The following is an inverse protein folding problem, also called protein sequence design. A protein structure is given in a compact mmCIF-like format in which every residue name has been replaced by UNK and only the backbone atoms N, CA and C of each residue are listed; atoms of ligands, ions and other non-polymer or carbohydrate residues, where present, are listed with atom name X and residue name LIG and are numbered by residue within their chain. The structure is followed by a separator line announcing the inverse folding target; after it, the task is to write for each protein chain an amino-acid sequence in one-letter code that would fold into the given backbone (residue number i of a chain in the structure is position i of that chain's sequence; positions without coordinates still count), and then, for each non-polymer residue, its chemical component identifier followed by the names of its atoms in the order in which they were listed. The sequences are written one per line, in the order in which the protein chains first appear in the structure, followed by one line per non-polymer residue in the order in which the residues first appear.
data_IF_618448713478
#
_entry.id   IF_618448713478
#
_cell.length_a   1.000
_cell.length_b   1.000
_cell.length_c   1.000
_cell.angle_alpha   90.00
_cell.angle_beta   90.00
_cell.angle_gamma   90.00
#
_symmetry.space_group_name_H-M   'P 1'
#
loop_
_entity.id
_entity.type
_entity.pdbx_description
1 polymer ?
#
# COMPACT_ATOMS: atom_id res chain seq x y z
N UNK A 1 -13.27 7.57 -11.01
CA UNK A 1 -13.54 8.01 -11.74
C UNK A 1 -13.72 6.59 -12.71
N UNK A 2 -14.16 6.63 -13.79
CA UNK A 2 -14.44 5.83 -15.37
C UNK A 2 -13.05 5.23 -14.81
N UNK A 3 -11.87 5.95 -15.60
CA UNK A 3 -10.30 5.00 -15.76
C UNK A 3 -10.18 4.08 -14.69
N UNK A 4 -10.71 4.21 -13.51
CA UNK A 4 -9.92 3.78 -12.09
C UNK A 4 -10.88 2.71 -12.03
N UNK A 5 -12.24 2.73 -12.04
CA UNK A 5 -13.25 1.49 -12.39
C UNK A 5 -12.74 0.50 -13.50
N UNK A 6 -12.53 1.00 -14.43
CA UNK A 6 -11.98 -0.08 -15.67
C UNK A 6 -10.44 -0.53 -15.27
N UNK A 7 -9.88 -0.10 -14.48
CA UNK A 7 -8.53 -0.68 -13.79
C UNK A 7 -8.92 -1.92 -12.81
N UNK A 8 -9.99 -1.74 -11.38
CA UNK A 8 -10.57 -2.59 -10.41
C UNK A 8 -11.07 -3.51 -10.89
N UNK A 9 -11.95 -3.58 -12.54
CA UNK A 9 -13.12 -4.55 -12.54
C UNK A 9 -12.19 -5.45 -13.38
N UNK A 10 -12.65 -6.84 -13.21
CA UNK A 10 -12.83 -7.67 -14.20
C UNK A 10 -14.33 -7.44 -15.39
N UNK A 11 -14.16 -6.99 -16.33
CA UNK A 11 -15.20 -7.07 -17.51
C UNK A 11 -14.73 -8.41 -18.28
N UNK A 12 -15.65 -8.77 -18.86
CA UNK A 12 -15.83 -10.16 -19.55
C UNK A 12 -14.81 -9.77 -20.38
N UNK A 13 -13.83 -10.43 -21.51
CA UNK A 13 -12.79 -10.05 -22.60
C UNK A 13 -13.62 -9.63 -23.50
N UNK A 14 -13.16 -8.66 -24.08
CA UNK A 14 -13.86 -7.37 -25.03
C UNK A 14 -14.36 -6.38 -24.42
N UNK A 15 -14.70 -5.99 -23.52
CA UNK A 15 -15.56 -5.06 -22.82
C UNK A 15 -14.88 -3.89 -22.18
N UNK A 16 -13.55 -4.45 -21.20
CA UNK A 16 -12.94 -3.28 -20.31
C UNK A 16 -12.03 -2.39 -20.92
N UNK A 17 -11.72 -2.32 -21.91
CA UNK A 17 -10.83 -1.50 -23.03
C UNK A 17 -12.18 -0.53 -23.79
N UNK A 18 -13.17 -0.98 -23.96
CA UNK A 18 -14.21 -0.32 -24.46
C UNK A 18 -15.19 0.78 -23.37
N UNK A 19 -14.76 2.16 -23.26
CA UNK A 19 -15.40 2.84 -22.88
C UNK A 19 -16.74 3.07 -22.45
N UNK A 20 -17.67 2.29 -24.33
CA UNK A 20 -19.09 2.40 -24.61
C UNK A 20 -20.05 1.04 -23.60
N UNK A 21 -19.28 0.26 -23.96
CA UNK A 21 -19.93 -0.85 -23.09
C UNK A 21 -19.71 -0.39 -21.60
N UNK A 22 -18.81 0.30 -20.42
CA UNK A 22 -19.02 0.71 -19.24
C UNK A 22 -19.79 1.49 -19.06
N UNK A 23 -20.40 2.22 -19.38
CA UNK A 23 -20.79 3.22 -19.73
C UNK A 23 -22.75 3.09 -19.90
N UNK A 24 -22.45 1.93 -20.43
CA UNK A 24 -23.79 1.38 -20.88
C UNK A 24 -24.10 0.63 -19.44
N UNK A 25 -23.61 -0.14 -19.17
CA UNK A 25 -23.21 -1.16 -17.68
C UNK A 25 -23.77 0.07 -16.50
N UNK A 26 -22.88 1.09 -16.94
CA UNK A 26 -23.14 2.18 -15.31
C UNK A 26 -24.82 2.91 -15.77
N UNK A 27 -25.23 2.95 -17.04
CA UNK A 27 -26.57 3.62 -16.97
C UNK A 27 -27.14 2.71 -16.63
N UNK A 28 -27.19 1.51 -16.55
CA UNK A 28 -28.15 0.00 -15.97
C UNK A 28 -29.19 0.37 -14.79
N UNK A 29 -27.53 0.87 -14.09
CA UNK A 29 -27.38 1.68 -12.63
C UNK A 29 -28.38 2.59 -12.34
N UNK A 30 -28.67 3.47 -13.26
CA UNK A 30 -28.65 4.78 -13.23
C UNK A 30 -30.33 5.50 -11.61
N UNK A 31 -30.71 4.31 -11.36
CA UNK A 31 -31.28 4.52 -9.75
C UNK A 31 -30.30 4.71 -8.71
N UNK A 32 -28.92 4.50 -9.16
CA UNK A 32 -28.02 4.49 -7.79
C UNK A 32 -27.06 5.08 -8.23
N UNK A 33 -26.87 5.08 -9.61
CA UNK A 33 -25.55 6.05 -9.93
C UNK A 33 -25.79 6.78 -11.42
N UNK A 34 -24.60 8.05 -11.39
CA UNK A 34 -24.98 8.83 -12.30
C UNK A 34 -23.32 8.69 -12.74
N UNK A 35 -23.26 9.15 -14.20
CA UNK A 35 -22.29 9.53 -15.45
C UNK A 35 -22.36 10.59 -15.56
N UNK A 36 -20.90 11.60 -15.42
CA UNK A 36 -21.17 13.19 -15.78
C UNK A 36 -19.62 13.48 -16.36
N UNK A 37 -19.40 12.95 -17.68
CA UNK A 37 -18.13 12.78 -18.02
C UNK A 37 -17.20 11.69 -17.53
N UNK A 38 -16.02 11.77 -17.37
CA UNK A 38 -15.38 10.87 -16.38
C UNK A 38 -15.93 10.29 -15.12
N UNK A 39 -16.84 11.01 -14.25
CA UNK A 39 -17.09 10.66 -13.04
C UNK A 39 -18.13 9.90 -12.59
N UNK A 40 -17.90 9.05 -12.10
CA UNK A 40 -19.46 8.15 -11.63
C UNK A 40 -19.37 8.80 -10.03
N UNK A 41 -20.80 9.27 -9.69
CA UNK A 41 -21.17 9.25 -8.39
C UNK A 41 -22.43 8.93 -8.26
N UNK A 42 -22.71 8.56 -6.62
CA UNK A 42 -24.06 8.05 -6.42
C UNK A 42 -25.14 9.32 -6.41
N UNK A 43 -26.56 8.67 -7.11
CA UNK A 43 -27.47 10.03 -7.29
C UNK A 43 -28.20 10.85 -5.78
N UNK A 44 -28.14 10.10 -4.86
CA UNK A 44 -28.04 10.26 -3.36
C UNK A 44 -27.78 9.78 -2.06
N UNK A 45 -27.75 10.07 -1.02
CA UNK A 45 -27.16 9.98 0.34
C UNK A 45 -27.68 8.50 0.26
N UNK A 46 -29.21 8.41 0.01
CA UNK A 46 -30.37 7.24 0.32
C UNK A 46 -29.76 5.90 -0.31
N UNK A 47 -28.96 6.03 -1.72
CA UNK A 47 -28.49 5.38 -2.09
C UNK A 47 -27.41 4.65 -1.86
N UNK A 48 -26.23 5.42 -1.38
CA UNK A 48 -25.49 4.93 -0.44
C UNK A 48 -26.15 4.05 0.74
N UNK A 49 -26.99 4.65 1.34
CA UNK A 49 -27.33 4.16 2.71
C UNK A 49 -27.57 2.31 2.44
N UNK A 50 -28.93 2.52 1.42
CA UNK A 50 -29.64 1.81 0.81
C UNK A 50 -28.56 0.42 0.42
N UNK A 51 -27.19 0.52 -0.31
CA UNK A 51 -26.25 -0.39 -0.80
C UNK A 51 -25.55 -0.72 0.41
N UNK A 52 -25.16 -0.05 1.50
CA UNK A 52 -23.81 -0.55 2.78
C UNK A 52 -24.67 -1.14 3.69
N UNK A 53 -26.23 -1.15 3.91
CA UNK A 53 -26.81 -1.67 5.08
C UNK A 53 -27.89 -2.51 4.51
N UNK A 54 -28.89 -1.99 3.55
CA UNK A 54 -29.88 -2.93 3.56
C UNK A 54 -30.10 -3.79 2.33
N UNK A 55 -29.09 -3.72 1.41
CA UNK A 55 -28.79 -5.00 0.05
C UNK A 55 -27.30 -5.28 0.32
N UNK A 56 -26.55 -5.22 1.01
CA UNK A 56 -25.18 -6.03 1.34
C UNK A 56 -25.23 -7.26 1.02
N UNK A 57 -26.50 -7.95 1.92
CA UNK A 57 -26.58 -9.64 1.75
C UNK A 57 -26.85 -10.02 -0.04
N UNK A 58 -27.76 -9.17 -0.57
CA UNK A 58 -28.41 -9.50 -1.82
C UNK A 58 -27.05 -9.11 -3.18
N UNK A 59 -26.39 -8.20 -2.71
CA UNK A 59 -25.12 -7.81 -3.75
C UNK A 59 -23.82 -8.47 -3.21
N UNK A 60 -23.39 -8.52 -2.26
CA UNK A 60 -22.75 -9.89 -1.87
C UNK A 60 -23.37 -10.99 -0.83
N UNK A 61 -23.58 -11.93 -1.62
CA UNK A 61 -23.81 -13.06 -0.86
C UNK A 61 -22.72 -13.80 -0.44
N UNK A 62 -21.40 -13.83 -0.93
CA UNK A 62 -20.85 -14.75 -0.41
C UNK A 62 -19.80 -13.48 0.66
N UNK A 63 -20.23 -12.91 1.26
CA UNK A 63 -19.46 -11.98 2.34
C UNK A 63 -18.57 -10.52 1.37
N UNK A 64 -18.90 -9.26 1.90
CA UNK A 64 -17.79 -8.20 1.40
C UNK A 64 -16.26 -8.46 1.31
N UNK A 65 -16.14 -9.26 2.20
CA UNK A 65 -14.37 -9.68 2.59
C UNK A 65 -13.86 -10.15 1.24
N UNK A 66 -14.67 -10.83 0.49
CA UNK A 66 -14.23 -11.90 -1.06
C UNK A 66 -14.35 -10.28 -1.90
N UNK A 67 -14.92 -9.30 -1.61
CA UNK A 67 -14.94 -8.26 -2.82
C UNK A 67 -13.57 -7.24 -2.51
N UNK A 68 -13.31 -7.28 -1.47
CA UNK A 68 -12.34 -6.99 -0.67
C UNK A 68 -11.13 -6.97 -1.15
N UNK A 69 -11.18 -8.97 -0.88
CA UNK A 69 -9.99 -9.26 -1.63
C UNK A 69 -9.49 -8.58 -2.76
N UNK A 70 -10.80 -9.11 -3.61
CA UNK A 70 -10.44 -9.07 -4.58
C UNK A 70 -10.29 -7.55 -6.03
N UNK A 71 -10.59 -6.34 -4.44
CA UNK A 71 -10.21 -4.79 -5.19
C UNK A 71 -8.62 -4.97 -4.71
N UNK A 72 -8.41 -5.57 -3.70
CA UNK A 72 -6.82 -5.35 -3.14
C UNK A 72 -6.41 -6.12 -4.46
N UNK A 73 -6.31 -7.43 -4.38
CA UNK A 73 -5.54 -8.23 -5.84
C UNK A 73 -5.42 -7.10 -7.29
N UNK A 74 -6.35 -6.91 -7.37
CA UNK A 74 -6.57 -5.93 -8.84
C UNK A 74 -5.78 -4.83 -8.61
N UNK A 75 -5.73 -3.97 -7.55
CA UNK A 75 -5.42 -2.77 -7.23
C UNK A 75 -3.69 -2.87 -7.25
N UNK A 76 -3.04 -3.93 -6.28
CA UNK A 76 -2.20 -4.30 -6.33
C UNK A 76 -1.34 -4.50 -7.62
N UNK A 77 -1.56 -5.55 -8.42
CA UNK A 77 -1.38 -5.94 -9.54
C UNK A 77 -1.43 -4.72 -10.78
N UNK A 78 -2.20 -3.64 -11.03
CA UNK A 78 -2.46 -2.36 -11.71
C UNK A 78 -0.82 -1.74 -11.07
N UNK A 79 -1.07 -1.25 -9.98
CA UNK A 79 -0.19 -0.37 -9.54
C UNK A 79 1.55 -1.32 -9.71
N UNK A 80 1.47 -2.52 -9.19
CA UNK A 80 2.88 -2.70 -9.74
C UNK A 80 3.34 -2.94 -10.88
N UNK A 81 2.06 -2.57 -12.16
CA UNK A 81 2.81 -2.78 -13.68
C UNK A 81 2.15 -1.71 -13.92
N UNK A 82 2.12 -0.36 -13.71
CA UNK A 82 2.27 0.92 -13.92
C UNK A 82 2.77 2.23 -13.27
N UNK A 83 3.70 1.66 -11.83
CA UNK A 83 4.82 2.13 -11.44
C UNK A 83 5.84 2.03 -11.68
N UNK A 84 6.80 3.37 -11.94
CA UNK A 84 7.85 3.13 -12.84
C UNK A 84 8.63 4.15 -11.91
N UNK A 85 10.07 4.61 -11.89
CA UNK A 85 10.77 5.43 -11.67
C UNK A 85 10.61 7.04 -12.67
N UNK A 86 10.07 7.84 -11.89
CA UNK A 86 10.24 9.05 -12.94
C UNK A 86 9.26 8.91 -13.74
N UNK A 87 7.61 8.74 -13.02
CA UNK A 87 6.39 8.43 -14.09
C UNK A 87 6.18 9.74 -14.78
N UNK A 88 6.19 10.80 -14.13
CA UNK A 88 5.80 12.23 -14.51
C UNK A 88 7.27 12.72 -15.80
N UNK A 89 8.00 11.85 -15.55
CA UNK A 89 9.57 12.33 -16.94
C UNK A 89 9.96 14.00 -16.40
N UNK A 90 10.17 13.90 -15.04
CA UNK A 90 10.59 15.51 -14.20
C UNK A 90 11.66 15.47 -14.33
N UNK A 91 12.61 14.49 -14.61
CA UNK A 91 13.97 14.31 -15.30
C UNK A 91 15.12 14.79 -13.91
N UNK A 92 14.38 15.55 -13.28
CA UNK A 92 15.52 15.61 -11.70
C UNK A 92 14.65 15.21 -10.05
N UNK A 93 15.80 14.67 -9.62
CA UNK A 93 15.48 13.96 -8.20
C UNK A 93 15.68 15.21 -7.48
N UNK A 94 14.19 15.50 -6.57
CA UNK A 94 13.82 16.39 -5.69
C UNK A 94 12.99 17.80 -6.55
N UNK A 95 12.29 17.58 -7.64
CA UNK A 95 11.40 18.89 -8.32
C UNK A 95 10.30 18.98 -7.00
N UNK A 96 10.32 20.11 -6.90
CA UNK A 96 9.23 20.31 -5.71
C UNK A 96 7.59 20.32 -6.34
N UNK A 97 6.98 19.60 -5.59
CA UNK A 97 5.95 18.64 -6.01
C UNK A 97 4.75 19.63 -5.95
N UNK A 98 4.98 20.84 -5.53
CA UNK A 98 3.99 22.07 -5.55
C UNK A 98 4.29 22.71 -7.06
N UNK A 99 5.13 22.49 -7.43
CA UNK A 99 5.98 22.70 -8.81
C UNK A 99 5.27 22.21 -10.34
N UNK A 100 4.77 20.94 -9.87
CA UNK A 100 4.76 20.21 -10.76
C UNK A 100 3.16 20.24 -11.56
N UNK A 101 3.39 20.31 -12.55
CA UNK A 101 2.05 20.67 -13.62
C UNK A 101 2.03 19.05 -14.31
N UNK A 102 0.48 18.32 -13.69
CA UNK A 102 -0.14 17.11 -14.11
C UNK A 102 0.27 16.65 -15.78
N UNK A 103 1.22 15.68 -16.20
CA UNK A 103 0.79 16.03 -17.99
C UNK A 103 -0.72 15.14 -18.31
N UNK A 104 -1.28 15.78 -19.41
CA UNK A 104 -2.16 15.12 -20.43
C UNK A 104 -1.71 13.94 -21.43
N UNK A 105 -1.71 12.89 -21.89
CA UNK A 105 -2.69 12.50 -20.93
C UNK A 105 -2.46 11.73 -19.36
N UNK A 106 -2.63 12.02 -18.21
CA UNK A 106 -1.99 11.34 -17.03
C UNK A 106 -1.96 10.45 -16.05
N UNK A 107 -0.78 9.99 -16.25
CA UNK A 107 -0.64 8.37 -16.23
C UNK A 107 -0.63 7.74 -15.31
N UNK A 108 -1.12 8.56 -14.20
CA UNK A 108 -1.82 8.22 -13.00
C UNK A 108 -3.03 7.85 -12.41
N UNK A 109 -3.74 8.11 -14.10
CA UNK A 109 -5.17 8.46 -13.58
C UNK A 109 -6.11 7.32 -13.33
N UNK A 110 -5.64 6.15 -14.43
CA UNK A 110 -6.27 5.17 -14.10
C UNK A 110 -5.57 4.14 -12.79
N UNK A 111 -4.45 4.02 -12.33
CA UNK A 111 -4.11 3.83 -10.66
C UNK A 111 -4.08 4.69 -9.10
N UNK A 112 -4.92 5.90 -9.34
CA UNK A 112 -5.08 7.24 -8.39
C UNK A 112 -5.49 6.48 -7.13
N UNK A 113 -6.80 6.00 -7.78
CA UNK A 113 -7.73 5.12 -6.57
C UNK A 113 -6.48 4.06 -6.11
N UNK A 114 -6.07 3.05 -6.63
CA UNK A 114 -5.43 1.93 -6.55
C UNK A 114 -4.10 2.31 -5.39
N UNK A 115 -3.64 3.23 -5.19
CA UNK A 115 -2.20 4.04 -5.12
C UNK A 115 -2.68 4.33 -3.52
N UNK A 116 -4.25 5.16 -3.61
CA UNK A 116 -4.65 5.25 -1.91
C UNK A 116 -5.00 4.22 -1.40
N UNK A 117 -5.67 3.11 -1.76
CA UNK A 117 -6.35 2.76 -1.40
C UNK A 117 -6.36 1.19 -0.95
N UNK A 118 -5.37 0.49 -1.67
CA UNK A 118 -5.19 -0.84 -2.08
C UNK A 118 -4.96 -1.49 -0.28
N UNK A 119 -4.07 -0.91 0.70
CA UNK A 119 -3.62 -1.07 1.75
C UNK A 119 -5.24 -1.03 2.79
N UNK A 120 -6.29 0.11 2.55
CA UNK A 120 -7.62 -0.19 3.14
C UNK A 120 -8.43 -1.56 2.54
N UNK A 121 -8.18 -1.47 1.53
CA UNK A 121 -8.65 -2.75 0.84
C UNK A 121 -8.06 -3.98 1.66
N UNK A 122 -6.94 -4.20 1.94
CA UNK A 122 -5.97 -5.37 2.26
C UNK A 122 -6.42 -5.65 3.93
N UNK A 123 -6.45 -4.59 4.75
CA UNK A 123 -6.96 -4.37 5.68
C UNK A 123 -8.59 -5.06 6.16
N UNK A 124 -9.62 -4.68 5.45
CA UNK A 124 -11.29 -4.97 5.70
C UNK A 124 -11.17 -6.63 4.86
N UNK A 125 -10.26 -7.16 4.41
CA UNK A 125 -10.38 -8.37 3.72
C UNK A 125 -9.60 -9.45 4.50
N UNK A 126 -8.61 -8.73 5.42
CA UNK A 126 -7.58 -9.73 6.15
C UNK A 126 -7.90 -11.16 7.44
N UNK A 127 -9.06 -10.80 7.51
CA UNK A 127 -9.71 -11.79 8.32
C UNK A 127 -10.06 -13.31 7.17
N UNK A 128 -9.94 -12.83 6.19
CA UNK A 128 -9.42 -14.33 5.73
C UNK A 128 -8.20 -14.94 5.52
N UNK A 129 -8.51 -16.15 5.46
CA UNK A 129 -7.30 -17.10 5.17
C UNK A 129 -5.77 -17.21 4.22
N UNK A 130 -6.23 -15.62 3.47
CA UNK A 130 -5.45 -15.93 2.05
C UNK A 130 -4.45 -14.66 2.24
N UNK A 131 -4.98 -13.32 3.29
CA UNK A 131 -4.29 -12.70 3.60
C UNK A 131 -2.43 -12.11 4.37
N UNK A 132 -2.74 -13.58 5.16
CA UNK A 132 -1.76 -14.28 5.54
C UNK A 132 -0.04 -14.42 4.71
N UNK A 133 -0.76 -14.97 3.83
CA UNK A 133 0.25 -15.46 2.31
C UNK A 133 0.93 -14.05 1.64
N UNK A 134 -0.37 -13.61 1.08
CA UNK A 134 0.12 -12.33 0.90
C UNK A 134 0.98 -10.72 1.41
N UNK A 135 0.73 -11.08 2.80
CA UNK A 135 2.03 -10.46 3.51
C UNK A 135 3.27 -10.76 3.87
N UNK A 136 3.20 -12.05 3.51
CA UNK A 136 5.17 -12.83 3.58
C UNK A 136 5.65 -11.84 2.97
N UNK A 137 6.84 -12.01 2.84
CA UNK A 137 8.11 -11.43 2.62
C UNK A 137 8.29 -11.88 0.79
N UNK A 138 7.74 -12.78 0.31
CA UNK A 138 7.86 -13.77 -0.78
C UNK A 138 6.27 -13.81 -1.69
N UNK A 139 5.05 -13.14 -0.65
CA UNK A 139 3.99 -12.94 -1.05
C UNK A 139 4.10 -11.41 -1.89
N UNK A 140 2.94 -11.37 -2.84
CA UNK A 140 2.40 -10.04 -3.37
C UNK A 140 2.86 -8.45 -2.47
N UNK A 141 2.62 -8.79 -0.99
CA UNK A 141 2.68 -7.38 -0.94
C UNK A 141 4.13 -7.33 -0.19
N UNK A 142 5.09 -8.54 0.69
CA UNK A 142 6.45 -8.09 0.36
C UNK A 142 7.32 -7.91 -1.27
N UNK A 143 7.04 -8.40 -2.22
CA UNK A 143 7.48 -8.29 -2.81
C UNK A 143 7.20 -6.76 -3.57
N UNK A 144 6.31 -5.91 -3.28
CA UNK A 144 5.75 -4.91 -3.64
C UNK A 144 6.30 -3.72 -3.19
N UNK A 145 6.89 -3.98 -1.80
CA UNK A 145 7.51 -3.23 -0.68
C UNK A 145 8.83 -3.42 -1.31
N UNK A 146 9.47 -4.58 -1.52
CA UNK A 146 11.06 -4.30 -2.50
C UNK A 146 11.07 -3.54 -3.63
N UNK A 147 10.21 -4.00 -4.52
CA UNK A 147 10.68 -3.39 -6.02
C UNK A 147 9.79 -1.66 -5.87
N UNK A 148 8.27 -1.57 -5.22
CA UNK A 148 7.57 -1.06 -6.27
C UNK A 148 7.42 0.42 -5.10
N UNK A 149 7.86 0.07 -3.55
CA UNK A 149 7.92 1.01 -2.50
C UNK A 149 8.18 2.70 -2.83
N UNK A 150 9.04 2.78 -3.15
CA UNK A 150 9.77 3.99 -3.65
C UNK A 150 8.85 5.12 -4.77
N UNK A 151 8.74 3.81 -5.78
CA UNK A 151 7.76 4.60 -6.87
C UNK A 151 6.34 5.12 -6.37
N UNK A 152 5.68 3.97 -5.65
CA UNK A 152 4.41 4.14 -4.67
C UNK A 152 4.70 6.06 -4.04
N UNK A 153 5.28 6.05 -3.27
CA UNK A 153 5.84 7.57 -2.61
C UNK A 153 5.98 8.34 -3.56
N UNK A 154 6.61 8.11 -4.74
CA UNK A 154 6.59 9.15 -5.71
C UNK A 154 5.18 9.61 -6.32
N UNK A 155 4.19 8.44 -6.34
CA UNK A 155 2.90 8.40 -7.23
C UNK A 155 1.95 9.35 -6.35
N UNK A 156 1.97 8.98 -5.15
CA UNK A 156 1.67 9.50 -4.01
C UNK A 156 1.42 10.91 -3.52
N UNK A 157 3.14 11.12 -3.86
CA UNK A 157 3.86 12.80 -3.73
C UNK A 157 2.81 13.09 -4.69
N UNK A 158 3.23 13.06 -6.23
CA UNK A 158 2.72 13.17 -7.47
C UNK A 158 1.10 13.82 -7.52
N UNK A 159 0.44 12.54 -6.70
CA UNK A 159 -1.59 12.94 -6.64
C UNK A 159 -1.79 14.06 -5.64
N UNK A 160 -0.92 14.08 -4.53
CA UNK A 160 -0.94 14.81 -3.37
C UNK A 160 -1.50 14.26 -1.88
N UNK A 161 -1.45 13.25 -1.83
CA UNK A 161 -1.72 11.89 -1.37
C UNK A 161 -0.98 11.05 -0.07
N UNK A 162 0.38 11.92 0.00
CA UNK A 162 1.28 11.78 0.96
C UNK A 162 0.86 10.87 2.54
N UNK A 163 -0.11 11.69 2.97
CA UNK A 163 -0.63 11.79 4.18
C UNK A 163 -1.51 10.49 4.77
N UNK A 164 -2.36 10.68 3.28
CA UNK A 164 -2.73 9.04 3.16
C UNK A 164 -1.96 7.81 2.85
N UNK A 165 -0.59 7.60 2.36
CA UNK A 165 0.28 6.49 2.40
C UNK A 165 0.39 6.80 3.16
N UNK A 166 1.05 7.49 4.66
CA UNK A 166 1.89 7.32 5.85
C UNK A 166 0.56 6.73 6.50
N UNK A 167 -0.36 6.80 6.53
CA UNK A 167 -1.70 6.36 7.16
C UNK A 167 -2.26 4.44 6.79
N UNK A 168 -1.29 4.92 5.40
CA UNK A 168 -1.58 3.23 5.15
C UNK A 168 -0.43 2.56 5.77
N UNK A 169 0.80 2.46 5.95
CA UNK A 169 1.74 2.23 6.12
C UNK A 169 1.16 1.59 7.97
N UNK A 170 0.83 2.89 8.70
CA UNK A 170 0.58 2.74 9.94
C UNK A 170 -0.74 1.74 10.09
N UNK A 171 -1.81 1.44 9.10
CA UNK A 171 -2.40 0.46 8.95
C UNK A 171 -2.45 -0.55 8.84
N UNK A 172 -1.52 -0.60 7.80
CA UNK A 172 -0.47 -2.17 7.64
C UNK A 172 0.72 -2.45 8.67
N UNK A 173 0.65 -2.02 9.32
CA UNK A 173 1.69 -2.36 10.48
C UNK A 173 0.74 -2.88 11.52
N UNK A 174 -0.10 -2.06 11.97
CA UNK A 174 -1.07 -2.90 13.09
C UNK A 174 -1.60 -3.56 12.85
N UNK A 175 -2.13 -4.26 11.77
CA UNK A 175 -2.59 -5.27 10.97
C UNK A 175 -1.13 -6.45 11.36
N UNK A 176 -0.67 -6.42 11.05
CA UNK A 176 0.94 -7.14 10.92
C UNK A 176 1.26 -7.19 12.73
N UNK A 177 0.85 -6.65 13.56
CA UNK A 177 0.59 -6.81 14.96
C UNK A 177 -0.10 -8.09 15.36
N UNK A 178 -1.24 -7.19 14.36
CA UNK A 178 -2.49 -7.99 15.17
C UNK A 178 -2.55 -9.64 14.58
N UNK A 179 -1.71 -9.79 13.51
CA UNK A 179 -1.81 -11.13 13.13
C UNK A 179 -0.83 -11.87 13.74
N UNK A 180 0.36 -11.37 14.37
CA UNK A 180 1.10 -11.80 15.22
C UNK A 180 0.53 -12.07 16.61
N UNK A 181 -0.09 -11.55 17.16
CA UNK A 181 -0.65 -11.87 18.21
C UNK A 181 -2.11 -12.75 18.07
N UNK A 182 -2.43 -12.78 17.09
CA UNK A 182 -3.82 -13.93 16.63
C UNK A 182 -2.83 -15.32 15.96
N UNK A 183 -1.71 -15.05 16.17
CA UNK A 183 -0.74 -16.30 15.83
C UNK A 183 -0.04 -17.03 17.01
N UNK A 184 -0.41 -16.01 17.91
CA UNK A 184 -0.30 -16.18 19.62
C UNK A 184 -1.11 -16.63 20.24
N UNK A 185 -2.59 -17.04 20.06
CA UNK A 185 -3.57 -17.12 20.91
C UNK A 185 -3.74 -18.69 21.17
N UNK A 186 -2.73 -19.02 22.18
CA UNK A 186 -2.98 -19.77 23.43
C UNK A 186 -1.43 -19.86 23.88
N UNK A 187 -0.74 -19.61 25.11
CA UNK A 187 0.21 -19.56 25.53
C UNK A 187 -0.15 -20.67 26.44
N UNK A 188 0.92 -21.71 26.27
CA UNK A 188 0.49 -23.42 26.91
C UNK A 188 1.80 -23.47 27.68
N UNK A 189 2.69 -22.99 27.43
CA UNK A 189 3.90 -22.44 28.27
C UNK A 189 5.54 -22.17 27.95
N UNK A 190 5.96 -21.73 28.92
CA UNK A 190 7.74 -21.25 28.32
C UNK A 190 8.27 -22.91 28.32
N UNK A 191 9.14 -22.82 27.05
CA UNK A 191 9.80 -23.70 27.53
C UNK A 191 11.43 -24.07 28.60
N UNK A 192 11.84 -25.03 28.79
CA UNK A 192 13.04 -25.47 30.16
C UNK A 192 14.03 -24.15 29.98
N UNK A 193 14.09 -23.50 28.36
CA UNK A 193 15.19 -22.43 28.97
C UNK A 193 14.42 -21.04 28.97
N UNK A 194 13.25 -21.19 28.90
CA UNK A 194 12.67 -19.70 28.86
C UNK A 194 13.06 -18.49 27.59
N UNK A 195 13.34 -19.02 26.67
CA UNK A 195 13.64 -18.77 25.20
C UNK A 195 12.90 -19.24 24.27
N UNK A 196 11.86 -19.96 24.34
CA UNK A 196 10.65 -20.36 23.41
C UNK A 196 9.34 -19.98 23.62
N UNK A 197 8.59 -19.54 23.21
CA UNK A 197 7.26 -19.74 24.16
C UNK A 197 6.28 -20.64 22.89
N UNK A 198 5.41 -21.79 24.01
CA UNK A 198 4.79 -22.84 22.92
C UNK A 198 3.39 -22.61 22.99
N UNK A 199 2.74 -22.28 22.07
CA UNK A 199 1.67 -22.34 21.37
C UNK A 199 0.69 -23.26 20.98
N UNK A 200 -0.76 -23.41 21.46
CA UNK A 200 -1.81 -24.09 20.19
C UNK A 200 -1.32 -24.45 18.34
N UNK A 201 -0.18 -23.64 18.09
CA UNK A 201 0.02 -23.60 16.28
C UNK A 201 1.70 -23.73 16.55
N UNK A 202 2.38 -24.18 17.05
CA UNK A 202 3.73 -24.34 17.22
C UNK A 202 4.92 -23.58 18.30
N UNK A 203 5.91 -23.58 17.93
CA UNK A 203 6.74 -23.21 18.74
C UNK A 203 7.33 -21.76 18.53
N UNK A 204 7.03 -20.26 19.13
CA UNK A 204 7.54 -19.36 18.95
C UNK A 204 9.24 -19.38 19.70
N UNK A 205 10.27 -18.50 18.69
CA UNK A 205 11.46 -18.43 19.66
C UNK A 205 11.30 -16.70 20.02
N UNK A 206 11.37 -16.41 21.27
CA UNK A 206 11.32 -15.35 21.92
C UNK A 206 12.83 -14.46 20.97
N UNK A 207 13.69 -15.44 20.62
CA UNK A 207 15.10 -14.44 20.00
C UNK A 207 15.10 -13.68 19.09
N UNK A 208 13.67 -13.78 18.03
CA UNK A 208 13.15 -13.14 17.17
C UNK A 208 13.15 -11.24 17.80
N UNK A 209 13.72 -11.33 19.06
CA UNK A 209 14.19 -9.39 19.10
C UNK A 209 15.29 -9.17 19.06
N UNK A 210 16.16 -10.75 19.10
CA UNK A 210 17.61 -10.58 19.15
C UNK A 210 17.82 -10.72 17.55
N UNK A 211 17.35 -10.87 16.81
CA UNK A 211 17.97 -10.93 15.05
C UNK A 211 17.74 -9.60 14.96
N UNK A 212 17.24 -8.37 15.59
CA UNK A 212 17.38 -7.03 14.96
C UNK A 212 18.81 -6.34 14.91
N UNK A 213 19.51 -7.39 15.19
CA UNK A 213 21.22 -6.67 14.68
C UNK A 213 22.10 -5.59 15.98
N UNK A 214 21.25 -5.36 16.92
CA UNK A 214 22.09 -4.87 18.02
C UNK A 214 23.08 -5.55 18.85
N UNK A 215 24.35 -6.05 18.47
CA UNK A 215 25.66 -5.85 18.87
C UNK A 215 26.85 -6.66 18.41
N UNK A 216 27.33 -6.02 17.77
CA UNK A 216 28.94 -6.10 17.96
C UNK A 216 29.41 -5.34 16.86
N UNK A 217 30.44 -4.28 17.06
CA UNK A 217 31.70 -3.75 16.55
C UNK A 217 32.81 -4.53 16.45
N UNK A 218 33.23 -4.45 14.65
CA UNK A 218 34.75 -4.33 14.39
C UNK A 218 34.69 -3.40 13.20
N UNK A 219 35.74 -2.96 12.70
CA UNK A 219 35.90 -1.78 12.23
C UNK A 219 37.17 -2.63 10.96
N UNK A 220 36.18 -2.34 9.72
CA UNK A 220 36.65 -2.67 8.47
C UNK A 220 35.41 -1.84 7.46
N UNK A 221 35.74 -0.46 7.10
CA UNK A 221 34.78 0.51 6.57
C UNK A 221 34.15 -0.25 5.33
N UNK A 222 32.87 -0.80 5.43
CA UNK A 222 32.06 -1.37 4.18
C UNK A 222 31.69 -0.11 3.54
N UNK A 223 32.09 -0.06 2.05
CA UNK A 223 30.95 0.79 1.33
C UNK A 223 29.86 0.66 1.19
N UNK A 224 29.02 1.53 2.04
CA UNK A 224 27.45 1.31 1.92
C UNK A 224 26.75 0.93 0.69
N UNK A 225 26.40 -0.13 0.48
CA UNK A 225 25.36 -0.90 -0.37
C UNK A 225 23.71 -0.85 -0.01
N UNK A 226 23.03 0.46 -0.29
CA UNK A 226 22.11 0.76 0.40
C UNK A 226 21.34 2.13 0.83
N UNK A 227 19.94 1.91 1.20
CA UNK A 227 19.36 3.28 1.36
C UNK A 227 19.78 3.92 2.78
N UNK A 228 20.23 5.38 2.02
CA UNK A 228 20.33 6.09 3.87
C UNK A 228 20.14 7.57 3.60
N UNK A 229 19.89 8.01 4.42
CA UNK A 229 19.42 10.09 4.33
C UNK A 229 20.72 10.85 4.91
N UNK A 230 21.11 11.61 4.05
CA UNK A 230 22.04 12.88 3.59
C UNK A 230 22.10 13.24 4.89
N UNK A 231 23.48 13.95 4.77
CA UNK A 231 23.58 14.85 6.49
C UNK A 231 22.72 15.66 7.18
N UNK A 232 22.77 16.44 5.44
CA UNK A 232 21.65 17.88 5.67
C UNK A 232 20.26 17.16 6.28
N UNK A 233 19.62 15.96 5.93
CA UNK A 233 17.93 15.03 5.91
C UNK A 233 17.56 15.60 4.84
N UNK A 234 18.20 16.50 3.98
CA UNK A 234 17.38 16.61 2.73
C UNK A 234 16.77 16.01 1.48
N UNK A 235 17.96 14.41 1.80
CA UNK A 235 17.56 13.56 0.76
C UNK A 235 17.48 12.43 1.47
N UNK A 236 17.30 11.65 0.74
CA UNK A 236 17.12 10.15 0.94
C UNK A 236 18.50 9.37 -0.43
N UNK A 237 19.58 8.79 -0.14
CA UNK A 237 20.48 8.50 -0.90
C UNK A 237 20.50 7.48 -1.27
N UNK A 238 21.16 6.62 -2.13
CA UNK A 238 21.54 5.01 -2.27
C UNK A 238 22.81 5.45 -2.77
N UNK A 239 23.54 4.03 -2.11
CA UNK A 239 25.08 4.21 -2.48
C UNK A 239 26.04 5.45 -2.19
N UNK A 240 25.39 6.59 -1.05
CA UNK A 240 25.76 8.26 -1.14
C UNK A 240 25.56 8.94 -2.20
N UNK A 241 24.96 8.39 -3.35
CA UNK A 241 24.12 9.29 -4.56
C UNK A 241 22.48 10.06 -3.93
N UNK A 242 22.56 10.81 -4.55
CA UNK A 242 20.80 11.72 -4.11
C UNK A 242 19.68 10.96 -5.11
N UNK A 243 18.79 10.54 -4.25
CA UNK A 243 17.84 9.85 -4.89
C UNK A 243 16.15 10.29 -4.90
N UNK A 244 15.61 10.82 -3.33
CA UNK A 244 14.93 11.36 -3.26
C UNK A 244 14.86 12.79 -2.30
N UNK A 245 14.53 13.70 -2.76
CA UNK A 245 14.63 15.07 -1.73
C UNK A 245 12.95 15.10 -0.79
N UNK A 246 13.61 15.66 0.44
CA UNK A 246 12.46 15.66 1.27
C UNK A 246 12.10 17.08 1.54
N UNK A 247 10.94 17.43 1.69
CA UNK A 247 10.43 18.98 1.60
C UNK A 247 10.31 19.09 3.46
N UNK A 248 10.50 20.15 3.72
CA UNK A 248 10.98 20.35 5.16
C UNK A 248 10.09 19.90 6.01
N UNK A 249 8.85 19.71 5.82
CA UNK A 249 7.72 19.35 6.68
C UNK A 249 8.04 17.59 6.82
N UNK A 250 8.45 16.85 5.67
CA UNK A 250 8.86 15.15 6.05
C UNK A 250 9.93 15.12 6.17
N UNK A 251 10.70 16.33 6.43
CA UNK A 251 12.39 15.92 7.01
C UNK A 251 12.26 15.08 8.46
N UNK A 252 12.83 13.74 8.11
CA UNK A 252 12.98 12.67 9.55
C UNK A 252 13.63 13.04 10.29
N UNK A 253 12.90 12.99 11.13
CA UNK A 253 13.94 13.59 13.21
C UNK A 253 14.79 11.88 13.89
N UNK A 254 14.55 11.02 12.93
CA UNK A 254 14.70 9.56 13.53
C UNK A 254 14.95 8.84 11.78
N UNK A 255 15.95 8.65 11.53
CA UNK A 255 15.61 7.62 10.60
C UNK A 255 16.60 6.13 10.46
N UNK A 256 15.94 5.10 10.64
CA UNK A 256 17.34 3.68 10.59
C UNK A 256 16.98 3.04 9.39
N UNK A 257 18.34 2.28 8.62
CA UNK A 257 18.28 1.66 7.56
C UNK A 257 18.74 0.38 8.19
N UNK A 258 18.17 -0.55 6.84
CA UNK A 258 18.77 -1.70 7.04
C UNK A 258 18.73 -2.43 5.36
N UNK A 259 19.77 -2.35 5.06
CA UNK A 259 20.33 -2.72 3.67
C UNK A 259 19.67 -2.61 2.47
N UNK A 260 18.00 -2.86 2.31
CA UNK A 260 17.11 -2.58 0.98
C UNK A 260 16.51 -1.75 1.73
N UNK A 261 16.18 -1.37 2.96
CA UNK A 261 15.03 -0.29 3.17
C UNK A 261 15.03 0.27 4.50
N UNK A 262 15.00 2.12 4.26
CA UNK A 262 15.15 3.03 5.09
C UNK A 262 13.60 3.26 5.66
N UNK A 263 13.61 3.08 6.74
CA UNK A 263 12.24 3.75 7.80
C UNK A 263 12.88 4.89 8.33
N UNK A 264 11.94 5.91 8.26
CA UNK A 264 12.19 7.72 8.49
C UNK A 264 11.01 8.12 9.29
N UNK A 265 11.15 8.27 10.68
CA UNK A 265 10.38 9.12 11.78
C UNK A 265 9.97 10.37 11.92
N UNK A 266 8.95 10.57 11.89
CA UNK A 266 8.49 11.99 12.00
C UNK A 266 8.22 12.30 13.98
N UNK A 267 8.37 13.60 14.27
CA UNK A 267 7.87 13.79 15.52
C UNK A 267 5.88 13.73 15.74
N UNK A 268 5.49 13.76 15.25
CA UNK A 268 3.70 13.44 14.80
C UNK A 268 3.00 12.68 14.87
N UNK A 269 4.09 11.38 15.10
CA UNK A 269 3.00 9.77 15.00
C UNK A 269 4.57 8.73 14.92
#
# INVERSE_FOLDING_TARGET
MLDELASCINLPEGVADDHESLEEIIGLCGSFLTLRGRTISLVHQSAKDFLLREAVQEIFPDGEDIVHYFIFSKSLGAISRMLRRDIYSLLHPGYPVNQVNQPDPDPLASIRYACVYWVDQLCRCSTTKNATKDLQDSGPVGIFFRNDYLHWLEALSLIRSLSEGVASIQRLRSLLETLNIRKATSVKSFDNTNSYLETDNGTIGLSLVSDLGLTNADPQVPRFEGYSVSSDREWITWNSENLLWLPPEYRPHTSASSLSTICLGCPSG
#
